data_IF_128402222022
#
_entry.id   IF_128402222022
#
_cell.length_a   1.000
_cell.length_b   1.000
_cell.length_c   1.000
_cell.angle_alpha   90.00
_cell.angle_beta   90.00
_cell.angle_gamma   90.00
#
_symmetry.space_group_name_H-M   'P 1'
#
loop_
_entity.id
_entity.type
_entity.pdbx_description
1 polymer ?
#
# COMPACT_ATOMS: atom_id res chain seq x y z
N UNK A 1 5.30 14.37 -51.71
CA UNK A 1 6.37 13.90 -51.85
C UNK A 1 7.14 13.78 -50.54
N UNK A 2 7.83 12.73 -50.20
CA UNK A 2 8.05 12.20 -49.15
C UNK A 2 9.80 12.58 -48.72
N UNK A 3 9.66 13.06 -47.43
CA UNK A 3 10.96 13.13 -47.15
C UNK A 3 11.42 12.48 -45.63
N UNK A 4 12.45 11.32 -45.88
CA UNK A 4 12.67 10.50 -45.19
C UNK A 4 13.85 10.73 -44.76
N UNK A 5 13.90 10.79 -42.85
CA UNK A 5 14.96 11.84 -42.26
C UNK A 5 15.64 9.62 -41.59
N UNK A 6 16.03 9.82 -42.23
CA UNK A 6 17.13 8.97 -41.86
C UNK A 6 18.13 9.17 -40.23
N UNK A 7 17.90 8.51 -39.38
CA UNK A 7 18.43 8.84 -37.92
C UNK A 7 19.88 8.09 -37.82
N UNK A 8 21.15 8.49 -37.63
CA UNK A 8 22.32 8.02 -37.44
C UNK A 8 22.41 7.47 -36.14
N UNK A 9 22.53 5.79 -36.13
CA UNK A 9 23.37 5.37 -35.00
C UNK A 9 24.80 5.07 -34.47
N UNK A 10 25.02 6.00 -33.57
CA UNK A 10 26.40 5.86 -33.33
C UNK A 10 26.71 4.70 -31.90
N UNK A 11 27.09 4.12 -32.48
CA UNK A 11 27.33 2.77 -31.52
C UNK A 11 29.27 3.32 -31.01
N UNK A 12 28.88 3.38 -29.67
CA UNK A 12 30.60 3.31 -28.46
C UNK A 12 30.73 2.70 -27.90
N UNK A 13 31.74 1.50 -28.06
CA UNK A 13 31.98 0.45 -27.59
C UNK A 13 33.20 1.04 -26.52
N UNK A 14 32.77 0.86 -25.39
CA UNK A 14 34.11 1.20 -24.63
C UNK A 14 34.43 -0.10 -23.38
N UNK A 15 34.95 -1.11 -23.72
CA UNK A 15 35.50 -1.85 -22.71
C UNK A 15 36.61 -1.50 -21.92
N UNK A 16 36.65 -1.56 -20.41
CA UNK A 16 37.51 -1.50 -19.51
C UNK A 16 37.41 -2.65 -18.42
N UNK A 17 38.29 -3.62 -18.41
CA UNK A 17 38.50 -4.59 -17.36
C UNK A 17 38.94 -3.94 -15.84
N UNK A 18 38.98 -4.45 -14.66
CA UNK A 18 39.91 -3.46 -13.72
C UNK A 18 39.42 -5.06 -12.79
N UNK A 19 40.57 -5.74 -12.43
CA UNK A 19 40.30 -6.54 -11.38
C UNK A 19 40.88 -6.03 -10.15
N UNK A 20 40.46 -6.64 -9.19
CA UNK A 20 41.17 -6.05 -8.01
C UNK A 20 40.60 -7.45 -6.49
N UNK A 21 41.27 -7.65 -6.32
CA UNK A 21 41.82 -8.93 -5.27
C UNK A 21 41.34 -8.14 -3.56
N UNK A 22 40.63 -9.38 -2.85
CA UNK A 22 40.53 -9.42 -1.20
C UNK A 22 42.16 -10.25 -0.79
N UNK A 23 42.03 -10.35 0.28
CA UNK A 23 41.79 -10.84 1.17
C UNK A 23 41.46 -9.64 2.72
N UNK A 24 41.05 -10.57 3.64
CA UNK A 24 41.09 -10.12 5.17
C UNK A 24 40.59 -10.85 6.12
N UNK A 25 40.72 -12.05 6.24
CA UNK A 25 39.49 -12.34 7.97
C UNK A 25 40.65 -12.06 8.93
N UNK A 26 39.65 -11.60 9.66
CA UNK A 26 40.25 -11.84 11.32
C UNK A 26 39.01 -12.44 12.14
N UNK A 27 39.39 -13.70 12.83
CA UNK A 27 38.68 -14.18 13.68
C UNK A 27 39.30 -13.36 14.63
N UNK A 28 38.51 -13.14 15.72
CA UNK A 28 38.81 -12.87 17.19
C UNK A 28 38.06 -14.00 18.25
N UNK A 29 38.50 -14.98 18.58
CA UNK A 29 37.79 -15.79 19.94
C UNK A 29 37.67 -15.08 21.31
N UNK A 30 36.70 -14.97 21.93
CA UNK A 30 37.20 -14.41 23.30
C UNK A 30 36.02 -14.87 23.93
N UNK A 31 35.61 -15.78 24.77
CA UNK A 31 34.73 -16.22 25.95
C UNK A 31 35.77 -16.30 27.11
N UNK A 32 34.97 -15.09 28.26
CA UNK A 32 35.38 -16.05 29.36
C UNK A 32 33.91 -15.88 30.22
N UNK A 33 33.75 -17.27 30.87
CA UNK A 33 33.96 -17.88 31.80
C UNK A 33 33.01 -17.43 32.76
N UNK A 34 31.83 -18.02 33.50
CA UNK A 34 31.47 -18.68 34.49
C UNK A 34 31.83 -17.83 35.91
N UNK A 35 30.49 -17.79 36.17
CA UNK A 35 29.41 -17.96 37.48
C UNK A 35 29.64 -17.16 38.56
N UNK A 36 28.53 -17.14 39.07
CA UNK A 36 28.53 -16.87 40.82
C UNK A 36 27.29 -16.95 41.24
N UNK A 37 26.21 -18.02 40.81
CA UNK A 37 25.21 -18.21 41.92
C UNK A 37 25.62 -17.79 43.63
N UNK A 38 24.70 -17.06 44.32
CA UNK A 38 25.53 -17.08 45.93
C UNK A 38 23.68 -18.24 46.25
N UNK A 39 24.16 -18.81 47.49
CA UNK A 39 22.78 -19.76 47.96
C UNK A 39 21.50 -19.65 48.20
N UNK A 40 20.54 -19.83 48.26
CA UNK A 40 19.13 -19.57 48.58
C UNK A 40 19.20 -19.75 49.97
N UNK A 41 18.52 -18.35 50.22
CA UNK A 41 18.05 -18.48 51.68
C UNK A 41 16.72 -19.49 52.28
N UNK A 42 16.12 -19.53 53.07
CA UNK A 42 15.33 -20.51 53.54
C UNK A 42 13.95 -19.63 53.21
N UNK A 43 13.37 -20.31 52.34
CA UNK A 43 11.52 -19.95 52.08
C UNK A 43 10.76 -20.15 53.03
N UNK A 44 10.36 -19.19 54.17
CA UNK A 44 8.92 -19.33 54.92
C UNK A 44 8.09 -19.58 54.17
N UNK A 45 7.37 -20.44 54.44
CA UNK A 45 6.07 -20.73 54.00
C UNK A 45 4.69 -20.33 54.50
N UNK A 46 4.07 -19.32 54.04
CA UNK A 46 2.77 -18.60 54.79
C UNK A 46 1.94 -19.52 54.16
N UNK A 47 0.73 -19.70 54.69
CA UNK A 47 -0.26 -20.48 54.81
C UNK A 47 -1.42 -19.59 53.28
N UNK A 48 -2.02 -20.16 52.64
CA UNK A 48 -2.97 -19.80 51.44
C UNK A 48 -4.00 -18.76 52.12
N UNK A 49 -4.04 -17.58 51.52
CA UNK A 49 -5.14 -16.96 52.09
C UNK A 49 -6.24 -16.74 50.90
N UNK A 50 -7.12 -17.84 51.40
CA UNK A 50 -8.00 -17.07 49.71
C UNK A 50 -8.49 -15.94 49.91
N UNK A 51 -7.75 -14.96 48.61
CA UNK A 51 -8.76 -14.14 48.45
C UNK A 51 -10.15 -14.14 47.39
N UNK A 52 -11.26 -14.52 47.86
CA UNK A 52 -12.59 -14.25 47.39
C UNK A 52 -12.72 -13.10 46.39
N UNK A 53 -12.18 -13.56 44.81
CA UNK A 53 -12.35 -12.06 44.38
C UNK A 53 -13.93 -11.89 43.57
N UNK A 54 -14.45 -10.90 43.91
CA UNK A 54 -15.72 -10.62 43.32
C UNK A 54 -15.70 -10.47 41.84
N UNK A 55 -16.46 -11.40 41.17
CA UNK A 55 -17.07 -12.12 39.74
C UNK A 55 -18.22 -10.25 39.38
N UNK A 56 -17.22 -9.42 38.71
CA UNK A 56 -17.74 -8.69 37.99
C UNK A 56 -18.25 -8.87 36.73
N UNK A 57 -19.26 -9.05 36.83
CA UNK A 57 -19.96 -9.66 35.07
C UNK A 57 -19.64 -8.04 34.81
N UNK A 58 -18.77 -8.25 33.36
CA UNK A 58 -18.64 -7.33 32.30
C UNK A 58 -19.90 -6.99 31.85
N UNK A 59 -20.20 -5.89 31.98
CA UNK A 59 -21.77 -6.15 30.60
C UNK A 59 -21.24 -6.01 29.38
N UNK A 60 -22.34 -6.38 28.87
CA UNK A 60 -22.42 -6.94 27.01
C UNK A 60 -22.02 -5.76 26.68
N UNK A 61 -20.80 -5.63 25.56
CA UNK A 61 -20.68 -4.84 24.49
C UNK A 61 -21.74 -4.51 23.84
N UNK A 62 -22.11 -3.24 23.55
CA UNK A 62 -23.41 -2.74 22.65
C UNK A 62 -22.55 -3.17 21.54
N UNK A 63 -23.90 -4.44 20.62
CA UNK A 63 -23.61 -4.28 19.05
C UNK A 63 -23.20 -3.39 18.37
N UNK A 64 -21.98 -3.45 17.56
CA UNK A 64 -21.53 -2.23 16.40
C UNK A 64 -23.00 -2.06 15.86
N UNK A 65 -23.00 -0.72 15.40
CA UNK A 65 -24.01 -0.14 14.36
C UNK A 65 -23.56 -0.47 13.20
N UNK A 66 -24.65 -1.25 12.48
CA UNK A 66 -24.33 -1.71 10.84
C UNK A 66 -23.56 -0.59 10.14
N UNK A 67 -22.45 -0.65 9.59
CA UNK A 67 -22.19 0.27 8.54
C UNK A 67 -22.32 0.50 7.59
N UNK A 68 -22.97 1.65 6.70
CA UNK A 68 -23.40 2.29 6.01
C UNK A 68 -23.20 1.61 4.58
N UNK A 69 -23.82 0.54 3.84
CA UNK A 69 -23.43 0.08 2.19
C UNK A 69 -22.84 0.71 1.95
N UNK A 70 -21.67 0.97 1.16
CA UNK A 70 -21.35 2.19 -0.09
C UNK A 70 -21.88 1.63 -1.30
N UNK A 71 -21.97 0.17 -1.29
CA UNK A 71 -22.54 -0.42 -2.33
C UNK A 71 -24.09 0.12 -2.58
N UNK A 72 -24.73 0.38 -1.79
CA UNK A 72 -25.79 0.17 -1.86
C UNK A 72 -26.85 0.77 -3.30
N UNK A 73 -27.46 0.64 -3.95
CA UNK A 73 -27.62 0.94 -5.23
C UNK A 73 -27.29 1.15 -6.46
N UNK A 74 -25.90 0.41 -6.22
CA UNK A 74 -25.02 0.38 -7.09
C UNK A 74 -25.76 -0.88 -8.49
N UNK A 75 -25.19 -0.55 -9.78
CA UNK A 75 -26.05 -1.26 -10.53
C UNK A 75 -25.03 -2.12 -11.38
N UNK A 76 -24.03 -1.67 -11.34
CA UNK A 76 -22.72 -2.06 -12.26
C UNK A 76 -22.68 -3.46 -11.84
N UNK A 77 -21.81 -4.42 -12.40
CA UNK A 77 -21.47 -5.66 -12.27
C UNK A 77 -20.10 -6.00 -11.24
N UNK A 78 -19.01 -5.12 -11.91
CA UNK A 78 -17.61 -4.38 -10.67
C UNK A 78 -18.02 -3.15 -10.76
N UNK A 79 -18.03 -2.57 -9.69
CA UNK A 79 -17.38 -1.00 -8.90
C UNK A 79 -16.73 -1.11 -8.19
N UNK A 80 -15.42 0.05 -8.86
CA UNK A 80 -14.32 0.97 -8.06
C UNK A 80 -14.85 2.03 -7.38
N UNK A 81 -15.49 2.06 -5.85
CA UNK A 81 -16.00 3.59 -5.68
C UNK A 81 -14.64 3.84 -4.80
N UNK A 82 -13.98 5.01 -5.11
CA UNK A 82 -13.26 5.48 -4.08
C UNK A 82 -14.32 7.57 -3.43
N UNK A 83 -13.42 7.54 -2.53
CA UNK A 83 -13.56 8.68 -2.12
C UNK A 83 -12.49 9.52 -1.46
N UNK A 84 -12.46 10.59 -2.23
CA UNK A 84 -10.99 11.13 -2.19
C UNK A 84 -11.34 11.93 -0.56
N UNK A 85 -12.16 12.66 0.24
CA UNK A 85 -12.56 12.73 1.34
C UNK A 85 -12.33 11.85 2.57
N UNK A 86 -12.45 10.59 2.53
CA UNK A 86 -12.55 9.68 3.24
C UNK A 86 -11.61 8.90 2.81
N UNK A 87 -10.66 9.06 2.38
CA UNK A 87 -9.29 8.18 1.73
C UNK A 87 -9.53 7.07 2.04
N UNK A 88 -10.58 6.13 1.07
CA UNK A 88 -10.86 4.70 0.99
C UNK A 88 -11.68 4.50 -0.25
N UNK A 89 -11.35 3.31 -0.26
CA UNK A 89 -11.65 2.49 -1.49
C UNK A 89 -12.65 1.48 -1.03
N UNK A 90 -13.73 1.13 -1.80
CA UNK A 90 -14.55 0.22 -1.87
C UNK A 90 -15.05 -0.53 -2.99
N UNK A 91 -14.68 -1.90 -2.99
CA UNK A 91 -14.87 -2.83 -4.74
C UNK A 91 -16.38 -3.43 -4.32
N UNK A 92 -17.49 -3.12 -4.91
CA UNK A 92 -18.36 -3.56 -4.89
C UNK A 92 -18.83 -5.10 -6.28
N UNK A 93 -19.63 -5.59 -6.15
CA UNK A 93 -20.35 -6.72 -7.35
C UNK A 93 -21.98 -6.42 -6.98
N UNK A 94 -22.30 -5.77 -7.93
CA UNK A 94 -23.31 -5.05 -7.84
C UNK A 94 -23.88 -4.43 -6.54
N UNK A 95 -24.74 -4.70 -5.75
CA UNK A 95 -25.21 -3.98 -4.45
C UNK A 95 -23.89 -4.54 -3.37
N UNK A 96 -22.93 -5.63 -3.60
CA UNK A 96 -22.96 -5.99 -2.73
C UNK A 96 -21.49 -5.63 -2.45
N UNK A 97 -20.98 -5.41 -0.89
CA UNK A 97 -19.75 -4.90 -0.93
C UNK A 97 -18.33 -6.40 -0.90
N UNK A 98 -17.65 -6.13 -2.03
CA UNK A 98 -16.77 -7.81 -1.66
C UNK A 98 -15.21 -7.32 -1.00
N UNK A 99 -14.64 -5.89 -0.72
CA UNK A 99 -13.40 -5.41 -0.35
C UNK A 99 -13.75 -3.92 -0.03
N UNK A 100 -12.82 -3.47 0.96
CA UNK A 100 -12.55 -2.22 0.81
C UNK A 100 -11.52 -2.34 1.43
N UNK A 101 -10.76 -0.95 1.62
CA UNK A 101 -9.33 -0.53 2.33
C UNK A 101 -8.93 0.89 2.36
N UNK A 102 -8.88 1.34 3.28
CA UNK A 102 -7.55 2.90 3.30
C UNK A 102 -6.84 2.81 1.83
N UNK A 103 -6.66 4.21 1.40
CA UNK A 103 -5.90 4.15 0.11
C UNK A 103 -5.76 5.68 0.43
N UNK A 104 -4.33 6.17 -0.26
CA UNK A 104 -3.89 7.57 -0.04
C UNK A 104 -4.06 8.10 -1.71
N UNK A 105 -4.78 9.02 -2.07
CA UNK A 105 -5.21 10.19 -3.11
C UNK A 105 -4.05 11.09 -3.39
N UNK A 106 -4.52 11.79 -4.37
CA UNK A 106 -3.36 13.12 -5.21
C UNK A 106 -3.59 13.83 -3.77
N UNK A 107 -2.31 14.95 -3.62
CA UNK A 107 -2.51 15.73 -2.38
C UNK A 107 -3.07 16.93 -2.95
N UNK A 108 -3.78 17.43 -2.40
CA UNK A 108 -5.15 17.83 -2.83
C UNK A 108 -4.41 19.78 -2.71
N UNK A 109 -3.84 19.73 -1.78
CA UNK A 109 -3.14 21.37 -1.12
C UNK A 109 -1.99 21.24 -2.61
N UNK A 110 -1.24 20.46 -2.83
CA UNK A 110 -0.37 20.69 -4.33
C UNK A 110 -1.07 21.04 -5.36
N UNK A 111 -0.13 22.28 -6.07
CA UNK A 111 -1.18 22.41 -7.49
C UNK A 111 -1.02 21.48 -8.76
N UNK A 112 -2.02 20.57 -9.16
CA UNK A 112 -1.77 19.53 -10.14
C UNK A 112 -1.71 18.06 -9.47
N UNK A 113 -1.61 18.03 -8.44
CA UNK A 113 -1.37 16.70 -7.76
C UNK A 113 -2.43 15.90 -7.58
N UNK A 114 -3.86 16.56 -7.77
CA UNK A 114 -5.17 16.04 -7.05
C UNK A 114 -5.51 14.86 -8.26
N UNK A 115 -6.39 14.07 -7.05
CA UNK A 115 -6.68 12.63 -8.01
C UNK A 115 -7.84 13.42 -8.74
N UNK A 116 -7.89 12.98 -10.15
CA UNK A 116 -9.84 13.34 -10.55
C UNK A 116 -10.27 12.78 -10.89
N UNK A 117 -11.74 13.98 -10.09
CA UNK A 117 -12.97 13.16 -9.64
C UNK A 117 -13.84 12.88 -10.93
N UNK A 118 -14.53 11.91 -10.99
CA UNK A 118 -15.69 11.27 -12.00
C UNK A 118 -15.51 9.78 -11.89
N UNK A 119 -16.35 9.72 -13.45
CA UNK A 119 -16.80 8.28 -13.68
C UNK A 119 -15.62 7.47 -14.71
N UNK A 120 -15.08 6.48 -14.22
CA UNK A 120 -14.24 5.88 -15.07
C UNK A 120 -14.53 4.31 -15.71
N UNK A 121 -13.11 3.78 -16.31
CA UNK A 121 -13.07 2.33 -16.83
C UNK A 121 -11.62 1.74 -16.56
N UNK A 122 -11.55 0.79 -15.66
CA UNK A 122 -10.16 -0.24 -15.69
C UNK A 122 -10.27 -0.09 -17.31
N UNK A 123 -8.56 0.32 -17.60
CA UNK A 123 -8.24 0.42 -19.08
C UNK A 123 -7.18 -0.94 -19.18
N UNK A 124 -6.39 -1.27 -18.71
CA UNK A 124 -5.32 -2.27 -18.52
C UNK A 124 -5.35 -2.99 -16.89
N UNK A 125 -4.15 -3.93 -17.06
CA UNK A 125 -4.19 -4.48 -15.77
C UNK A 125 -2.43 -4.94 -15.99
N UNK A 126 -1.77 -4.27 -15.31
CA UNK A 126 -0.14 -4.65 -15.36
C UNK A 126 0.05 -5.24 -13.88
N UNK A 127 1.42 -6.15 -13.91
CA UNK A 127 2.05 -5.97 -12.98
C UNK A 127 3.49 -5.96 -13.06
N UNK A 128 4.48 -5.63 -12.07
CA UNK A 128 6.11 -6.00 -11.90
C UNK A 128 6.31 -4.44 -13.10
N UNK A 129 5.74 -3.24 -12.50
CA UNK A 129 5.74 -1.74 -14.14
C UNK A 129 7.00 -0.85 -13.01
N UNK A 130 7.40 -0.03 -13.99
CA UNK A 130 8.02 1.09 -13.53
C UNK A 130 7.05 1.99 -14.30
N UNK A 131 6.38 3.25 -12.98
CA UNK A 131 6.14 3.86 -13.51
C UNK A 131 6.69 5.49 -13.59
N UNK A 132 7.06 6.15 -14.41
CA UNK A 132 8.11 7.30 -15.19
C UNK A 132 7.28 8.58 -15.08
N UNK A 133 7.14 9.44 -13.74
CA UNK A 133 6.66 10.70 -13.71
C UNK A 133 7.31 12.26 -14.82
N UNK A 134 6.21 12.76 -14.98
CA UNK A 134 6.87 13.91 -15.52
C UNK A 134 8.10 14.49 -15.39
N UNK A 135 8.61 14.35 -13.69
CA UNK A 135 9.39 14.99 -13.57
C UNK A 135 10.79 13.85 -14.08
N UNK A 136 10.68 12.54 -14.13
CA UNK A 136 11.63 11.80 -14.46
C UNK A 136 12.23 10.99 -13.60
N UNK A 137 10.87 11.14 -11.91
CA UNK A 137 11.15 10.08 -11.46
C UNK A 137 10.64 8.74 -11.45
N UNK A 138 11.57 8.08 -10.97
CA UNK A 138 10.56 6.15 -11.23
C UNK A 138 10.07 5.33 -9.74
N UNK A 139 8.72 4.80 -10.10
CA UNK A 139 8.71 3.99 -9.10
C UNK A 139 8.48 2.91 -9.59
N UNK A 140 8.98 1.93 -9.21
CA UNK A 140 8.97 0.29 -9.09
C UNK A 140 7.41 -0.14 -8.44
N UNK A 141 6.64 -0.73 -9.11
CA UNK A 141 5.33 -1.26 -8.39
C UNK A 141 4.66 -2.37 -9.05
N UNK A 142 3.90 -3.15 -7.89
CA UNK A 142 4.38 -4.74 -8.42
C UNK A 142 2.86 -4.66 -9.05
N UNK A 143 1.65 -4.02 -8.97
CA UNK A 143 0.76 -4.03 -10.13
C UNK A 143 0.62 -2.50 -10.49
N UNK A 144 -0.59 -2.28 -11.76
CA UNK A 144 -0.49 -0.80 -12.22
C UNK A 144 -2.04 -1.72 -12.86
N UNK A 145 -3.06 -0.44 -12.19
CA UNK A 145 -4.54 -0.26 -12.68
C UNK A 145 -4.77 0.71 -13.38
N UNK A 146 -4.66 1.32 -14.59
CA UNK A 146 -4.97 2.54 -14.94
C UNK A 146 -6.99 2.58 -15.07
N UNK A 147 -7.09 3.92 -14.91
CA UNK A 147 -8.68 4.23 -15.53
C UNK A 147 -8.39 5.53 -15.84
N UNK A 148 -7.45 6.20 -16.23
CA UNK A 148 -6.87 7.51 -16.64
C UNK A 148 -5.13 7.53 -17.25
N UNK A 149 -5.48 6.46 -18.02
CA UNK A 149 -4.29 6.10 -18.81
C UNK A 149 -3.41 7.44 -19.63
N UNK A 150 -2.35 7.83 -19.78
CA UNK A 150 -0.84 7.15 -19.10
C UNK A 150 -1.40 7.63 -17.74
N UNK A 151 -2.05 8.31 -17.31
CA UNK A 151 -1.68 9.41 -15.95
C UNK A 151 -1.73 8.86 -14.84
N UNK A 152 -3.33 8.31 -14.44
CA UNK A 152 -3.75 7.54 -13.35
C UNK A 152 -4.28 6.49 -13.53
N UNK A 153 -3.93 5.98 -12.49
CA UNK A 153 -4.37 4.60 -12.17
C UNK A 153 -4.51 4.28 -10.20
N UNK A 154 -4.55 3.19 -10.36
CA UNK A 154 -4.31 2.15 -9.35
C UNK A 154 -2.89 1.66 -8.89
N UNK A 155 -1.91 1.59 -7.83
CA UNK A 155 -0.55 0.91 -7.55
C UNK A 155 -0.54 0.70 -6.05
N UNK A 156 0.28 -0.29 -5.91
CA UNK A 156 0.89 -0.43 -4.10
C UNK A 156 2.20 0.63 -4.48
N UNK A 157 2.67 1.68 -3.34
CA UNK A 157 3.22 2.34 -3.00
C UNK A 157 4.26 2.36 -1.64
N UNK A 158 4.95 1.27 -1.73
CA UNK A 158 6.13 0.27 -0.79
C UNK A 158 6.95 1.95 -0.06
N UNK A 159 7.09 2.87 -0.89
CA UNK A 159 7.95 4.05 -0.32
C UNK A 159 6.92 5.03 0.45
N UNK A 160 5.75 5.00 0.65
CA UNK A 160 5.11 5.56 1.68
C UNK A 160 4.88 5.29 2.91
N UNK A 161 5.60 6.57 3.79
CA UNK A 161 5.98 6.79 5.23
C UNK A 161 4.77 6.86 6.31
N UNK A 162 3.59 7.06 5.79
CA UNK A 162 2.63 7.24 6.54
C UNK A 162 1.38 6.57 6.04
N UNK A 163 0.66 6.30 7.39
CA UNK A 163 -0.95 5.31 7.18
C UNK A 163 -1.17 5.68 5.92
N UNK A 164 -1.67 4.41 5.10
CA UNK A 164 -3.33 4.78 4.45
C UNK A 164 -4.19 5.45 5.14
N UNK A 165 -5.48 5.98 4.22
CA UNK A 165 -6.34 6.91 4.89
C UNK A 165 -5.89 7.96 5.89
N UNK A 166 -4.93 8.41 6.08
CA UNK A 166 -4.16 9.71 7.15
C UNK A 166 -4.54 11.01 6.34
N UNK A 167 -4.88 12.04 7.11
CA UNK A 167 -5.39 13.30 6.77
C UNK A 167 -3.74 13.68 6.00
N UNK A 168 -2.92 13.15 6.21
CA UNK A 168 -1.28 13.71 5.41
C UNK A 168 -1.74 13.66 4.24
N UNK A 169 -2.19 13.14 3.37
CA UNK A 169 -2.32 13.00 1.82
C UNK A 169 -2.90 14.43 0.88
N UNK A 170 -3.25 15.34 2.17
CA UNK A 170 -3.77 16.57 1.52
C UNK A 170 -1.90 17.51 0.96
N UNK A 171 -0.77 17.06 1.38
CA UNK A 171 0.49 17.56 1.24
C UNK A 171 1.40 16.60 1.01
N UNK A 172 1.38 15.35 1.46
CA UNK A 172 1.91 14.58 1.51
C UNK A 172 1.69 12.80 0.15
N UNK A 173 0.55 13.51 -0.66
CA UNK A 173 -0.29 12.52 -1.03
C UNK A 173 0.37 12.38 -2.34
N UNK A 174 -0.40 11.53 -3.23
CA UNK A 174 0.20 11.37 -4.66
C UNK A 174 0.38 12.39 -5.22
N UNK A 175 0.86 12.46 -6.75
CA UNK A 175 0.80 12.86 -7.65
C UNK A 175 -0.76 12.83 -8.81
N UNK A 176 -1.56 12.58 -8.42
CA UNK A 176 -2.85 11.94 -8.78
C UNK A 176 -3.39 10.73 -8.43
N UNK A 177 -2.31 9.38 -9.11
CA UNK A 177 -2.62 8.00 -8.66
C UNK A 177 -3.62 7.46 -7.11
N UNK A 178 -3.21 6.81 -7.06
CA UNK A 178 -4.19 5.79 -5.69
C UNK A 178 -3.43 5.20 -5.17
N UNK A 179 -2.84 5.43 -4.43
CA UNK A 179 -1.86 4.54 -3.64
C UNK A 179 -2.65 4.01 -2.58
N UNK A 180 -2.46 2.26 -3.31
CA UNK A 180 -3.39 1.38 -2.32
C UNK A 180 -2.12 0.24 -1.52
N UNK A 181 -3.18 -0.30 -0.46
CA UNK A 181 -2.22 -1.48 -0.12
C UNK A 181 -1.65 -2.45 -0.64
N UNK A 182 -1.03 -2.99 -0.81
CA UNK A 182 -0.47 -4.20 -1.95
C UNK A 182 -1.71 -5.50 -1.65
N UNK A 183 -1.90 -5.58 -0.03
CA UNK A 183 -2.82 -6.81 -0.67
C UNK A 183 -4.08 -6.26 -1.06
N UNK A 184 -4.60 -5.20 -0.78
CA UNK A 184 -6.18 -4.45 -1.70
C UNK A 184 -5.72 -3.94 -3.14
N UNK A 185 -4.66 -3.68 -3.71
CA UNK A 185 -3.90 -4.09 -5.27
C UNK A 185 -3.98 -5.68 -5.97
N UNK A 186 -3.77 -6.45 -4.61
CA UNK A 186 -3.52 -7.93 -5.74
C UNK A 186 -5.01 -8.38 -5.68
N UNK A 187 -6.06 -8.09 -4.82
CA UNK A 187 -7.26 -7.89 -5.02
C UNK A 187 -8.30 -7.87 -5.86
N UNK A 188 -8.06 -6.45 -6.13
CA UNK A 188 -8.10 -5.48 -7.14
C UNK A 188 -8.02 -6.16 -8.59
N UNK A 189 -6.46 -6.58 -8.43
CA UNK A 189 -6.08 -6.94 -9.31
C UNK A 189 -7.10 -8.59 -10.23
N UNK A 190 -6.76 -9.15 -9.02
CA UNK A 190 -7.67 -10.36 -9.34
C UNK A 190 -8.84 -10.73 -9.64
N UNK A 191 -9.44 -9.77 -8.82
CA UNK A 191 -11.25 -9.51 -8.87
C UNK A 191 -11.90 -8.62 -10.16
N UNK A 192 -11.22 -7.55 -10.24
CA UNK A 192 -11.63 -6.48 -11.37
C UNK A 192 -11.35 -7.25 -12.79
N UNK A 193 -12.21 -7.30 -13.85
CA UNK A 193 -12.21 -7.19 -15.36
C UNK A 193 -11.68 -5.71 -15.57
N UNK A 194 -11.00 -5.73 -16.97
CA UNK A 194 -11.04 -4.19 -17.90
C UNK A 194 -11.95 -4.09 -18.67
N UNK A 195 -12.39 -2.93 -18.33
CA UNK A 195 -13.76 -2.02 -18.43
C UNK A 195 -14.56 -2.17 -17.14
N UNK A 196 -14.48 -2.60 -15.80
CA UNK A 196 -14.91 -2.71 -14.26
C UNK A 196 -15.02 -1.27 -14.08
N UNK A 197 -16.23 -0.62 -14.04
CA UNK A 197 -16.48 0.87 -13.38
C UNK A 197 -15.76 1.68 -12.40
N UNK A 198 -14.76 2.87 -12.69
CA UNK A 198 -14.61 3.33 -11.68
C UNK A 198 -14.81 4.48 -10.86
N UNK A 199 -15.42 5.03 -10.10
CA UNK A 199 -16.31 6.31 -9.16
C UNK A 199 -15.59 6.35 -8.32
N UNK A 200 -14.82 8.25 -8.61
CA UNK A 200 -13.85 8.82 -7.78
C UNK A 200 -14.88 10.19 -7.53
N UNK A 201 -14.98 9.92 -5.93
CA UNK A 201 -15.91 11.21 -5.75
C UNK A 201 -15.10 11.68 -4.57
N UNK A 202 -15.23 13.61 -4.55
CA UNK A 202 -14.72 13.90 -3.27
C UNK A 202 -14.11 13.52 -1.93
#
# INVERSE_FOLDING_TARGET
MAERLAVLVLLVAGVLAGCGTAPGAHRSSGRPDASHSPPAAPRVVAPPVVATSPTTTAAPKPKPKPRPNACAGNVDSQLVLVSVAKQHVWMCAGNHLVYSAPVTTGAVELPYDSTPTGTYQIQEKDTDRTLTLLSGAQYRVNYWIPFDAPLFGFHDASWQSFPYGSAKYRTEGSHGCIHTPLAAMKFLYDWADVGATVTIRP
#
